data_IF_059524608479
#
_entry.id   IF_059524608479
#
_cell.length_a   1.000
_cell.length_b   1.000
_cell.length_c   1.000
_cell.angle_alpha   90.00
_cell.angle_beta   90.00
_cell.angle_gamma   90.00
#
_symmetry.space_group_name_H-M   'P 1'
#
loop_
_entity.id
_entity.type
_entity.pdbx_description
1 polymer ?
#
# COMPACT_ATOMS: atom_id res chain seq x y z
N UNK A 1 -11.43 20.28 -60.02
CA UNK A 1 -11.28 18.89 -59.17
C UNK A 1 -10.92 19.30 -57.89
N UNK A 2 -11.51 19.29 -56.78
CA UNK A 2 -10.66 19.44 -55.42
C UNK A 2 -10.67 17.98 -54.84
N UNK A 3 -9.35 17.68 -54.35
CA UNK A 3 -9.21 16.61 -53.37
C UNK A 3 -8.18 17.24 -51.91
N UNK A 4 -9.18 17.61 -51.43
CA UNK A 4 -8.59 18.31 -49.61
C UNK A 4 -7.57 17.43 -48.91
N UNK A 5 -6.68 17.63 -49.32
CA UNK A 5 -5.52 16.76 -47.96
C UNK A 5 -5.98 17.16 -46.61
N UNK A 6 -6.54 15.51 -45.96
CA UNK A 6 -7.22 15.52 -44.77
C UNK A 6 -6.08 14.90 -43.99
N UNK A 7 -5.61 16.34 -42.91
CA UNK A 7 -4.42 16.49 -41.74
C UNK A 7 -4.72 15.38 -41.00
N UNK A 8 -3.88 14.28 -40.35
CA UNK A 8 -3.78 13.80 -39.54
C UNK A 8 -4.06 13.66 -37.86
N UNK A 9 -5.27 13.60 -37.48
CA UNK A 9 -6.05 13.76 -36.46
C UNK A 9 -6.20 12.52 -35.60
N UNK A 10 -4.85 11.52 -35.74
CA UNK A 10 -5.05 10.19 -35.10
C UNK A 10 -4.56 10.23 -34.17
N UNK A 11 -3.24 11.27 -33.63
CA UNK A 11 -1.97 11.30 -32.70
C UNK A 11 -2.36 11.90 -31.03
N UNK A 12 -3.84 12.76 -31.26
CA UNK A 12 -4.51 13.24 -29.93
C UNK A 12 -4.58 12.01 -29.09
N UNK A 13 -5.39 11.60 -29.61
CA UNK A 13 -6.37 10.67 -28.89
C UNK A 13 -5.57 9.53 -27.69
N UNK A 14 -4.21 9.08 -27.80
CA UNK A 14 -3.43 8.61 -26.85
C UNK A 14 -2.88 8.87 -25.79
N UNK A 15 -2.90 10.31 -25.65
CA UNK A 15 -2.39 11.24 -24.83
C UNK A 15 -3.35 11.01 -23.36
N UNK A 16 -4.84 10.95 -23.66
CA UNK A 16 -5.24 10.77 -22.20
C UNK A 16 -5.58 9.34 -21.29
N UNK A 17 -4.78 8.75 -21.84
CA UNK A 17 -4.95 7.12 -21.16
C UNK A 17 -3.68 7.28 -20.17
N UNK A 18 -2.88 8.26 -20.20
CA UNK A 18 -1.50 8.00 -19.27
C UNK A 18 -2.20 8.84 -17.64
N UNK A 19 -3.09 9.36 -17.51
CA UNK A 19 -3.31 10.12 -16.60
C UNK A 19 -4.21 9.60 -15.23
N UNK A 20 -4.36 7.85 -15.55
CA UNK A 20 -4.91 7.18 -14.49
C UNK A 20 -4.23 6.89 -13.40
N UNK A 21 -2.64 7.05 -13.76
CA UNK A 21 -1.57 6.34 -13.02
C UNK A 21 -1.38 7.09 -11.31
N UNK A 22 -2.37 6.31 -10.72
CA UNK A 22 -1.65 6.28 -9.49
C UNK A 22 -1.38 7.79 -8.79
N UNK A 23 -2.78 8.33 -8.42
CA UNK A 23 -2.90 8.70 -6.84
C UNK A 23 -2.78 7.23 -5.98
N UNK A 24 -2.23 7.45 -5.40
CA UNK A 24 -2.31 6.48 -3.74
C UNK A 24 -3.05 7.21 -3.16
N UNK A 25 -4.28 6.86 -3.25
CA UNK A 25 -5.94 7.03 -2.48
C UNK A 25 -5.35 6.29 -1.69
N UNK A 26 -5.52 6.58 -0.26
CA UNK A 26 -5.61 5.43 0.78
C UNK A 26 -6.33 4.44 0.50
N UNK A 27 -6.29 2.83 0.73
CA UNK A 27 -7.18 1.84 0.60
C UNK A 27 -8.53 2.56 1.52
N UNK A 28 -9.36 2.77 0.75
CA UNK A 28 -10.47 3.16 2.12
C UNK A 28 -11.11 1.47 2.21
N UNK A 29 -11.83 1.44 2.92
CA UNK A 29 -12.23 0.44 3.81
C UNK A 29 -13.37 0.50 3.62
N UNK A 30 -14.56 -0.56 3.20
CA UNK A 30 -15.97 -0.99 3.40
C UNK A 30 -16.31 -1.99 3.99
N UNK A 31 -17.29 -1.42 4.43
CA UNK A 31 -18.11 -2.41 5.15
C UNK A 31 -19.93 -2.54 5.09
N UNK A 32 -20.87 -3.39 5.08
CA UNK A 32 -21.97 -2.53 4.87
C UNK A 32 -22.93 -1.82 5.76
N UNK A 33 -22.21 -2.28 7.30
CA UNK A 33 -23.03 -2.21 8.64
C UNK A 33 -21.90 -1.17 9.26
N UNK A 34 -21.33 -0.60 8.60
CA UNK A 34 -20.28 0.21 9.24
C UNK A 34 -19.70 1.95 8.63
N UNK A 35 -19.75 2.91 9.76
CA UNK A 35 -19.81 4.10 9.59
C UNK A 35 -18.41 4.31 9.23
N UNK A 36 -17.96 5.50 8.61
CA UNK A 36 -16.47 5.48 8.00
C UNK A 36 -15.51 5.88 9.18
N UNK A 37 -16.34 6.56 10.13
CA UNK A 37 -15.23 6.81 11.65
C UNK A 37 -14.75 5.28 12.20
N UNK A 38 -15.71 4.42 12.12
CA UNK A 38 -15.46 3.65 12.70
C UNK A 38 -14.76 2.60 11.55
N UNK A 39 -14.37 2.77 10.47
CA UNK A 39 -13.58 1.75 9.85
C UNK A 39 -12.46 2.32 9.98
N UNK A 40 -12.14 3.71 9.80
CA UNK A 40 -10.64 4.55 10.26
C UNK A 40 -10.44 4.04 11.71
N UNK A 41 -11.20 3.51 12.95
CA UNK A 41 -10.54 3.86 13.86
C UNK A 41 -10.30 2.15 13.91
N UNK A 42 -10.80 0.85 13.06
CA UNK A 42 -10.57 -0.37 12.91
C UNK A 42 -9.17 -0.74 12.07
N UNK A 43 -8.69 0.51 11.60
CA UNK A 43 -7.93 0.34 10.66
C UNK A 43 -6.60 0.98 11.40
N UNK A 44 -6.55 1.77 12.20
CA UNK A 44 -5.64 1.85 13.32
C UNK A 44 -5.57 0.99 14.09
N UNK A 45 -6.89 0.71 15.19
CA UNK A 45 -6.29 -0.87 15.53
C UNK A 45 -5.86 -1.88 14.98
N UNK A 46 -5.46 -2.21 13.84
CA UNK A 46 -5.15 -3.29 13.10
C UNK A 46 -3.47 -2.95 12.97
N UNK A 47 -3.47 -1.63 12.58
CA UNK A 47 -2.00 -0.86 12.37
C UNK A 47 -1.43 -1.27 13.27
N UNK A 48 -1.96 -0.81 14.81
CA UNK A 48 -1.08 -1.12 15.86
C UNK A 48 -1.24 -2.44 16.29
N UNK A 49 -1.73 -3.08 16.38
CA UNK A 49 -1.60 -4.88 16.14
C UNK A 49 -0.33 -4.91 15.18
N UNK A 50 -0.11 -5.39 14.02
CA UNK A 50 0.43 -5.03 12.85
C UNK A 50 1.86 -4.89 13.80
N UNK A 51 1.89 -3.08 13.65
CA UNK A 51 3.12 -3.22 14.70
C UNK A 51 3.97 -3.70 15.78
N UNK A 52 3.25 -4.32 16.47
CA UNK A 52 3.42 -4.45 17.26
C UNK A 52 4.17 -6.72 17.21
N UNK A 53 2.96 -6.95 15.97
CA UNK A 53 3.57 -8.26 15.51
C UNK A 53 4.95 -7.94 14.85
N UNK A 54 5.48 -7.19 14.52
CA UNK A 54 6.92 -6.90 13.36
C UNK A 54 7.60 -6.27 14.29
N UNK A 55 7.54 -5.59 15.71
CA UNK A 55 8.64 -5.72 16.58
C UNK A 55 8.84 -6.57 16.88
N UNK A 56 7.85 -7.62 17.32
CA UNK A 56 8.30 -9.12 18.28
C UNK A 56 8.56 -10.03 17.16
N UNK A 57 8.76 -9.94 15.74
CA UNK A 57 9.42 -10.52 15.24
C UNK A 57 10.97 -10.24 14.79
N UNK A 58 11.17 -9.02 14.98
CA UNK A 58 12.11 -8.43 14.78
C UNK A 58 13.29 -8.09 15.79
N UNK A 59 12.43 -8.36 17.16
CA UNK A 59 13.46 -8.57 18.18
C UNK A 59 13.80 -9.71 18.86
N UNK A 60 13.10 -10.65 17.92
CA UNK A 60 13.34 -12.34 17.76
C UNK A 60 14.57 -12.41 17.08
N UNK A 61 14.60 -11.82 15.81
CA UNK A 61 15.82 -11.96 15.16
C UNK A 61 17.33 -11.57 15.13
N UNK A 62 17.05 -10.38 16.53
CA UNK A 62 18.03 -9.60 16.82
C UNK A 62 19.01 -10.01 17.95
N UNK A 63 18.08 -11.38 18.62
CA UNK A 63 18.26 -11.90 19.66
C UNK A 63 19.06 -12.91 19.50
N UNK A 64 18.77 -13.75 17.67
CA UNK A 64 19.34 -15.13 17.53
C UNK A 64 19.75 -15.07 16.19
N UNK A 65 20.20 -14.50 15.26
CA UNK A 65 20.85 -13.95 14.17
C UNK A 65 21.49 -12.67 13.71
N UNK A 66 21.61 -11.98 14.64
CA UNK A 66 22.39 -10.10 13.99
C UNK A 66 23.16 -9.97 15.27
N UNK A 67 24.97 -10.24 14.72
CA UNK A 67 25.96 -9.63 15.75
C UNK A 67 25.86 -7.81 16.20
N UNK A 68 25.23 -7.25 15.73
CA UNK A 68 24.69 -5.96 16.33
C UNK A 68 25.02 -4.28 15.50
N UNK A 69 26.24 -5.46 14.11
CA UNK A 69 26.97 -4.46 13.68
C UNK A 69 26.07 -3.55 12.11
N UNK A 70 24.95 -3.81 12.02
CA UNK A 70 23.79 -2.94 10.88
C UNK A 70 23.95 -1.76 10.96
N UNK A 71 25.07 -1.43 10.52
CA UNK A 71 25.13 0.00 10.06
C UNK A 71 23.40 0.47 9.26
N UNK A 72 22.73 1.82 10.18
CA UNK A 72 21.84 2.15 9.64
C UNK A 72 21.17 2.74 8.35
N UNK A 73 22.37 2.69 7.73
CA UNK A 73 22.63 3.79 6.40
C UNK A 73 22.94 2.45 5.41
N UNK A 74 23.09 1.40 5.64
CA UNK A 74 23.39 -0.04 4.90
C UNK A 74 22.00 0.07 3.87
N UNK A 75 22.49 -1.38 2.89
CA UNK A 75 21.34 -1.56 1.62
C UNK A 75 20.30 -2.31 2.36
N UNK A 76 21.22 -3.10 3.21
CA UNK A 76 20.51 -4.16 3.74
C UNK A 76 19.22 -3.52 5.14
N UNK A 77 20.17 -2.50 5.26
CA UNK A 77 19.10 -1.93 6.82
C UNK A 77 17.79 -1.21 6.07
N UNK A 78 17.92 -0.93 4.83
CA UNK A 78 16.76 -0.24 3.95
C UNK A 78 15.94 -1.04 3.16
N UNK A 79 16.42 -2.56 2.79
CA UNK A 79 15.39 -3.32 2.73
C UNK A 79 14.66 -3.80 3.96
N UNK A 80 15.59 -4.12 5.09
CA UNK A 80 14.90 -4.83 6.53
C UNK A 80 13.34 -3.67 6.27
N UNK A 81 13.59 -2.39 6.63
CA UNK A 81 12.60 -1.63 6.65
C UNK A 81 11.71 -1.59 5.59
N UNK A 82 12.14 -1.78 4.72
CA UNK A 82 10.85 -2.24 3.50
C UNK A 82 10.07 -3.32 3.96
N UNK A 83 10.88 -3.95 4.21
CA UNK A 83 10.62 -5.28 4.10
C UNK A 83 9.41 -5.21 5.30
N UNK A 84 10.17 -4.78 6.07
CA UNK A 84 9.09 -4.45 7.73
C UNK A 84 7.87 -3.53 7.31
N UNK A 85 7.79 -2.26 6.17
CA UNK A 85 6.82 -1.89 5.93
C UNK A 85 5.49 -2.68 4.90
N UNK A 86 5.89 -3.78 4.18
CA UNK A 86 5.44 -4.24 3.38
C UNK A 86 4.50 -5.57 4.14
N UNK A 87 5.16 -5.91 4.80
CA UNK A 87 4.33 -7.08 6.31
C UNK A 87 3.88 -6.48 7.11
N UNK A 88 4.12 -5.46 7.79
CA UNK A 88 2.82 -4.25 8.30
C UNK A 88 1.48 -4.18 7.48
N UNK A 89 1.94 -3.94 6.08
CA UNK A 89 0.40 -3.75 5.25
C UNK A 89 -0.14 -4.99 5.16
N UNK A 90 0.32 -5.82 4.72
CA UNK A 90 -0.25 -7.13 4.72
C UNK A 90 -0.88 -7.62 6.11
N UNK A 91 -0.38 -7.55 7.13
CA UNK A 91 -1.10 -7.71 8.60
C UNK A 91 -2.16 -6.85 8.84
N UNK A 92 -2.09 -5.41 7.85
CA UNK A 92 -3.41 -4.85 8.15
C UNK A 92 -4.26 -5.10 7.47
N UNK A 93 -3.95 -5.70 5.96
CA UNK A 93 -5.57 -5.93 4.79
C UNK A 93 -5.47 -7.11 5.24
N UNK A 94 -4.88 -8.12 6.07
CA UNK A 94 -5.84 -9.72 7.22
C UNK A 94 -6.63 -9.24 7.97
N UNK A 95 -5.74 -8.42 8.66
CA UNK A 95 -6.79 -7.78 10.01
C UNK A 95 -8.35 -7.11 9.00
N UNK A 96 -7.97 -6.46 8.35
CA UNK A 96 -9.62 -5.80 8.04
C UNK A 96 -10.63 -6.45 7.85
N UNK A 97 -9.86 -8.08 6.61
CA UNK A 97 -10.45 -8.78 5.88
C UNK A 97 -10.96 -9.53 6.98
N UNK A 98 -10.62 -9.69 8.11
CA UNK A 98 -11.28 -10.51 9.24
C UNK A 98 -12.21 -10.07 10.00
N UNK A 99 -11.50 -9.04 9.91
CA UNK A 99 -13.04 -8.05 10.22
C UNK A 99 -14.60 -7.41 9.55
N UNK A 100 -14.13 -8.60 8.61
CA UNK A 100 -15.56 -8.33 7.66
C UNK A 100 -15.27 -6.81 6.33
N UNK A 101 -14.62 -6.05 6.39
CA UNK A 101 -13.94 -5.33 5.46
C UNK A 101 -13.25 -5.63 4.27
N UNK A 102 -14.21 -4.88 3.11
CA UNK A 102 -13.16 -5.18 1.88
C UNK A 102 -12.97 -3.61 1.52
N UNK A 103 -11.50 -3.52 0.31
CA UNK A 103 -11.35 -2.07 -0.05
C UNK A 103 -12.22 -2.47 -0.79
N UNK A 104 -12.57 -0.72 -0.72
CA UNK A 104 -13.20 0.05 -1.77
C UNK A 104 -12.91 -0.56 -3.41
N UNK A 105 -13.78 -0.96 -4.43
CA UNK A 105 -13.61 -1.02 -5.45
C UNK A 105 -14.09 0.89 -5.60
N UNK A 106 -12.32 0.80 -6.62
CA UNK A 106 -12.56 2.17 -6.99
C UNK A 106 -13.62 2.70 -7.90
#
# INVERSE_FOLDING_TARGET
>A
MNTRRSFPVFIAALALAACAAKDATPTRWQQPSTDEARALADERDCRRLAHAEVERGSRRERIFGDDGLVRPDSYDAMMARHDARVRIDKLVVECMRRRGYAPATK
#
